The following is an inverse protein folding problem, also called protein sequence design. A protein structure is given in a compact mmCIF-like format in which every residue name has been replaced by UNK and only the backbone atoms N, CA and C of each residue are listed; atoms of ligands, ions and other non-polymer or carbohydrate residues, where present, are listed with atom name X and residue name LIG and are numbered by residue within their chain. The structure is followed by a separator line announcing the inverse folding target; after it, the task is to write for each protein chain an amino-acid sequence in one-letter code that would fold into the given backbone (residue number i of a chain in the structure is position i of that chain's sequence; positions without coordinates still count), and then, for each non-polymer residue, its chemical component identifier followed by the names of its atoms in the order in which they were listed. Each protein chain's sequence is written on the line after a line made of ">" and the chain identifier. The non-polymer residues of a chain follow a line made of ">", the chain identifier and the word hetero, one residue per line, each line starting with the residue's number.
data_IF_288860622824
#
_entry.id   IF_288860622824
#
_cell.length_a   1.000
_cell.length_b   1.000
_cell.length_c   1.000
_cell.angle_alpha   90.00
_cell.angle_beta   90.00
_cell.angle_gamma   90.00
#
_symmetry.space_group_name_H-M   'P 1'
#
loop_
_entity.id
_entity.type
_entity.pdbx_description
1 polymer ?
#
# COMPACT_ATOMS: atom_id res chain seq x y z
N UNK A 1 12.23 -17.45 3.05
CA UNK A 1 11.74 -16.36 4.27
C UNK A 1 12.65 -15.80 4.34
N UNK A 2 12.04 -14.06 3.66
CA UNK A 2 13.10 -13.50 3.70
C UNK A 2 12.50 -11.93 5.21
N UNK A 3 13.41 -10.89 5.45
CA UNK A 3 12.32 -10.54 6.12
C UNK A 3 12.74 -8.97 5.11
N UNK A 4 11.21 -8.56 5.29
CA UNK A 4 10.68 -7.26 4.06
C UNK A 4 10.33 -5.94 5.01
N UNK A 5 11.01 -5.01 4.73
CA UNK A 5 10.55 -3.60 5.04
C UNK A 5 9.78 -2.97 3.67
N UNK A 6 8.40 -2.43 4.37
CA UNK A 6 7.66 -1.75 3.38
C UNK A 6 7.87 -0.15 4.39
N UNK A 7 8.06 0.77 2.78
CA UNK A 7 8.16 2.35 3.84
C UNK A 7 6.93 2.62 3.22
N UNK A 8 5.90 3.38 4.24
CA UNK A 8 4.77 3.82 3.96
C UNK A 8 3.09 2.94 3.58
N UNK A 9 2.63 3.61 4.58
CA UNK A 9 1.09 2.89 5.38
C UNK A 9 0.19 3.20 4.34
N UNK A 10 0.62 3.94 3.10
CA UNK A 10 -0.71 4.27 1.97
C UNK A 10 -1.30 3.04 1.13
N UNK A 11 -1.87 2.97 0.65
CA UNK A 11 -2.74 1.97 -0.69
C UNK A 11 -1.89 0.95 -0.89
N UNK A 12 -0.34 1.81 -1.81
CA UNK A 12 0.47 0.63 -2.20
C UNK A 12 1.25 -0.43 -1.31
N UNK A 13 1.47 0.43 -0.24
CA UNK A 13 2.40 0.01 0.76
C UNK A 13 1.54 -0.99 1.35
N UNK A 14 0.50 -1.04 2.22
CA UNK A 14 -0.57 -2.05 2.58
C UNK A 14 -0.17 -3.40 2.16
N UNK A 15 -1.33 -3.35 0.62
CA UNK A 15 -1.33 -3.84 -0.31
C UNK A 15 0.13 -4.68 -0.54
N UNK A 16 0.95 -4.05 -0.73
CA UNK A 16 2.92 -4.78 -0.17
C UNK A 16 2.86 -5.75 0.00
N UNK A 17 2.74 -4.94 1.48
CA UNK A 17 2.93 -5.40 2.77
C UNK A 17 1.72 -6.86 2.76
N UNK A 18 0.52 -6.80 2.64
CA UNK A 18 -0.34 -8.12 2.72
C UNK A 18 0.16 -8.97 1.96
N UNK A 19 0.60 -9.02 0.52
CA UNK A 19 1.17 -9.59 -0.38
C UNK A 19 2.34 -10.25 0.04
N UNK A 20 3.13 -9.71 0.11
CA UNK A 20 4.87 -10.38 0.91
C UNK A 20 4.36 -10.98 1.97
N UNK A 21 3.96 -10.81 2.94
CA UNK A 21 3.14 -11.91 4.55
C UNK A 21 2.34 -13.03 3.97
N UNK A 22 1.50 -12.53 2.84
CA UNK A 22 1.07 -13.93 2.53
C UNK A 22 1.75 -15.11 1.73
N UNK A 23 2.84 -14.46 1.34
CA UNK A 23 3.98 -15.30 -0.12
C UNK A 23 5.23 -15.88 1.38
N UNK A 24 4.93 -15.42 2.76
CA UNK A 24 5.57 -16.33 3.57
C UNK A 24 6.44 -15.71 4.45
N UNK A 25 6.81 -14.46 3.51
CA UNK A 25 7.80 -13.47 4.40
C UNK A 25 7.52 -12.65 5.57
N UNK A 26 8.43 -12.14 6.34
CA UNK A 26 8.27 -11.47 7.86
C UNK A 26 8.38 -10.00 7.16
N UNK A 27 7.18 -9.21 7.59
CA UNK A 27 7.25 -8.08 6.85
C UNK A 27 7.22 -7.22 8.20
N UNK A 28 7.56 -5.87 7.61
CA UNK A 28 7.24 -4.67 8.85
C UNK A 28 7.30 -4.11 7.89
N UNK A 29 5.90 -2.90 8.47
CA UNK A 29 5.02 -1.75 7.71
C UNK A 29 5.74 -0.54 8.61
N UNK A 30 6.26 0.14 8.00
CA UNK A 30 7.10 1.49 8.22
C UNK A 30 5.87 2.79 7.60
N UNK A 31 5.04 3.56 8.73
CA UNK A 31 4.48 4.70 8.65
C UNK A 31 4.82 5.86 9.56
N UNK A 32 5.14 7.05 8.68
CA UNK A 32 5.41 8.25 9.49
C UNK A 32 4.37 8.74 10.31
N UNK A 33 3.07 8.61 9.98
CA UNK A 33 2.29 9.34 10.39
C UNK A 33 1.46 8.40 11.76
N UNK A 34 0.38 8.91 12.17
CA UNK A 34 -0.32 8.25 12.98
C UNK A 34 -1.47 7.02 13.25
N UNK A 35 -1.39 6.97 11.93
CA UNK A 35 -2.93 5.76 11.46
C UNK A 35 -2.35 5.54 9.64
N UNK A 36 -2.81 4.66 9.89
CA UNK A 36 -2.61 4.00 7.78
C UNK A 36 -3.13 4.52 7.23
N UNK A 37 -3.14 4.57 5.87
CA UNK A 37 -4.30 5.51 4.75
C UNK A 37 -4.92 6.47 4.80
N UNK A 38 -3.68 7.86 5.12
CA UNK A 38 -4.08 8.83 5.10
C UNK A 38 -4.88 9.19 4.14
N UNK A 39 -4.20 9.03 3.02
CA UNK A 39 -4.48 9.82 2.02
C UNK A 39 -5.56 8.94 1.14
N UNK A 40 -5.75 7.41 1.29
CA UNK A 40 -7.31 6.69 0.95
C UNK A 40 -8.32 7.46 1.68
N UNK A 41 -8.10 8.07 2.83
CA UNK A 41 -9.41 9.35 3.46
C UNK A 41 -9.86 9.84 3.04
N UNK A 42 -8.95 11.02 1.64
CA UNK A 42 -9.30 11.87 1.05
C UNK A 42 -9.33 11.70 -0.45
N UNK A 43 -9.51 10.51 -0.54
CA UNK A 43 -9.54 9.99 -2.45
C UNK A 43 -11.27 10.20 -2.28
N UNK A 44 -11.59 9.95 -3.60
CA UNK A 44 -13.27 10.01 -3.73
C UNK A 44 -13.99 10.86 -2.96
N UNK A 45 -13.50 12.12 -2.64
CA UNK A 45 -14.80 12.69 -1.27
C UNK A 45 -14.72 12.05 -0.32
N UNK A 46 -13.88 11.25 0.07
CA UNK A 46 -14.06 10.82 1.43
C UNK A 46 -14.50 9.14 1.12
N UNK A 47 -15.13 8.43 0.10
CA UNK A 47 -15.68 7.93 -0.45
C UNK A 47 -14.75 6.36 -0.58
N UNK A 48 -13.17 6.89 -1.21
CA UNK A 48 -12.22 6.06 -1.99
C UNK A 48 -12.96 5.45 -3.08
N UNK A 49 -12.37 6.08 -4.18
CA UNK A 49 -12.81 5.39 -5.57
C UNK A 49 -11.35 4.57 -5.56
N UNK A 50 -11.61 3.28 -5.12
CA UNK A 50 -10.86 1.79 -5.24
C UNK A 50 -9.79 2.02 -6.77
N UNK A 51 -10.92 2.07 -7.32
CA UNK A 51 -10.50 1.36 -8.75
C UNK A 51 -11.60 1.56 -10.18
N UNK A 52 -11.55 1.20 -11.22
CA UNK A 52 -12.61 1.27 -12.32
C UNK A 52 -12.52 -0.20 -12.96
N UNK A 53 -13.74 -0.31 -13.12
CA UNK A 53 -14.58 -1.86 -13.22
C UNK A 53 -14.65 -1.52 -14.99
N UNK A 54 -13.69 -1.58 -15.97
CA UNK A 54 -13.34 -1.20 -17.16
C UNK A 54 -12.51 -2.13 -17.75
N UNK A 55 -12.88 -2.91 -18.86
CA UNK A 55 -11.96 -3.51 -19.61
C UNK A 55 -10.36 -3.31 -19.53
N UNK A 56 -9.27 -4.31 -19.22
CA UNK A 56 -8.73 -3.90 -19.33
C UNK A 56 -7.57 -3.06 -20.39
N UNK A 57 -8.26 -3.39 -21.60
CA UNK A 57 -7.59 -2.27 -22.91
C UNK A 57 -8.02 -1.29 -22.63
N UNK A 58 -9.18 -0.56 -22.09
CA UNK A 58 -9.44 0.82 -21.63
C UNK A 58 -8.54 1.13 -20.26
N UNK A 59 -8.23 0.54 -19.79
CA UNK A 59 -7.75 0.73 -18.12
C UNK A 59 -6.00 1.52 -19.21
N UNK A 60 -5.32 0.43 -20.16
CA UNK A 60 -4.56 1.21 -20.55
C UNK A 60 -4.30 2.16 -21.53
N UNK A 61 -5.12 2.54 -22.09
CA UNK A 61 -5.67 3.46 -22.52
C UNK A 61 -6.04 4.86 -22.20
N UNK A 62 -6.31 4.87 -20.61
CA UNK A 62 -6.59 5.68 -19.74
C UNK A 62 -5.31 6.29 -18.75
N UNK A 63 -4.12 5.60 -19.19
CA UNK A 63 -2.60 5.86 -18.87
C UNK A 63 -2.17 6.88 -19.63
N UNK A 64 -1.91 7.91 -19.48
CA UNK A 64 -1.77 9.13 -20.25
C UNK A 64 0.13 9.27 -20.59
N UNK A 65 0.83 8.73 -20.01
CA UNK A 65 2.05 8.12 -20.30
C UNK A 65 2.92 7.19 -19.52
N UNK A 66 3.83 6.52 -20.49
CA UNK A 66 4.53 5.51 -20.57
C UNK A 66 3.64 4.04 -19.88
N UNK A 67 2.26 4.04 -20.64
CA UNK A 67 1.91 2.83 -20.21
C UNK A 67 2.25 1.74 -20.42
N UNK A 68 3.35 1.31 -21.39
CA UNK A 68 3.68 0.30 -21.51
C UNK A 68 4.57 -0.48 -20.41
N UNK A 69 5.11 0.73 -19.49
CA UNK A 69 6.19 0.51 -18.51
C UNK A 69 5.01 -0.21 -17.56
N UNK A 70 4.18 0.02 -17.11
CA UNK A 70 2.74 -1.13 -16.59
C UNK A 70 2.37 -1.95 -17.28
N UNK A 71 2.98 -2.48 -17.97
CA UNK A 71 2.21 -3.79 -18.87
C UNK A 71 2.43 -4.99 -17.86
N UNK A 72 3.65 -5.74 -17.26
CA UNK A 72 3.42 -6.96 -16.47
C UNK A 72 2.82 -6.25 -14.94
N UNK A 73 2.96 -5.22 -14.22
CA UNK A 73 2.30 -5.17 -13.22
C UNK A 73 0.82 -5.48 -13.34
N UNK A 74 0.28 -4.63 -14.24
CA UNK A 74 -1.59 -4.65 -14.59
C UNK A 74 -1.82 -6.06 -15.24
N UNK A 75 -1.13 -6.87 -15.95
CA UNK A 75 -1.64 -8.22 -16.55
C UNK A 75 -1.21 -9.45 -15.46
N UNK A 76 -0.28 -9.11 -14.37
CA UNK A 76 0.06 -10.35 -13.20
C UNK A 76 -1.00 -9.56 -12.58
N UNK A 77 -1.73 -8.12 -11.98
CA UNK A 77 -2.90 -8.06 -10.93
C UNK A 77 -3.52 -6.87 -11.57
N UNK A 78 -4.61 -7.16 -12.17
CA UNK A 78 -5.34 -5.96 -12.61
C UNK A 78 -6.26 -5.45 -12.27
N UNK A 79 -7.27 -4.30 -12.26
CA UNK A 79 -8.48 -4.04 -11.93
C UNK A 79 -9.33 -4.89 -11.39
N UNK A 80 -9.93 -6.01 -12.10
CA UNK A 80 -10.47 -7.27 -11.75
C UNK A 80 -9.99 -8.14 -10.79
N UNK A 81 -8.70 -8.33 -10.59
CA UNK A 81 -8.12 -9.01 -9.75
C UNK A 81 -8.20 -8.03 -8.06
N UNK A 82 -8.02 -7.15 -8.44
CA UNK A 82 -8.19 -5.78 -7.35
C UNK A 82 -9.27 -5.72 -6.70
N UNK A 83 -10.67 -6.18 -7.54
CA UNK A 83 -11.91 -6.27 -7.18
C UNK A 83 -12.04 -7.57 -6.42
N UNK A 84 -11.71 -8.54 -7.21
CA UNK A 84 -11.75 -9.73 -6.04
C UNK A 84 -10.92 -9.87 -5.03
N UNK A 85 -9.98 -9.31 -4.94
CA UNK A 85 -9.17 -9.49 -3.67
C UNK A 85 -9.87 -8.99 -2.38
N UNK A 86 -10.10 -7.57 -2.88
CA UNK A 86 -10.91 -6.94 -1.75
C UNK A 86 -12.36 -7.54 -1.64
N UNK A 87 -13.10 -8.26 -2.61
CA UNK A 87 -14.15 -9.08 -2.36
C UNK A 87 -13.84 -10.43 -1.49
N UNK A 88 -12.58 -10.83 -1.64
CA UNK A 88 -12.16 -12.29 -0.31
C UNK A 88 -12.10 -10.94 0.79
N UNK A 89 -11.64 -10.54 0.72
CA UNK A 89 -11.63 -9.71 2.27
C UNK A 89 -12.42 -8.84 3.11
N UNK A 90 -13.80 -9.15 2.52
CA UNK A 90 -15.69 -9.05 2.49
C UNK A 90 -15.57 -7.50 2.55
N UNK A 91 -14.72 -6.96 1.44
CA UNK A 91 -15.44 -5.94 1.57
C UNK A 91 -16.23 -5.88 0.31
N UNK A 92 -17.68 -5.38 0.33
CA UNK A 92 -18.28 -5.03 -0.19
C UNK A 92 -18.56 -3.37 -1.08
N UNK A 93 -18.48 -4.02 -2.34
CA UNK A 93 -18.27 -2.83 -3.50
C UNK A 93 -19.78 -2.68 -4.15
N UNK A 94 -19.75 -1.10 -4.75
CA UNK A 94 -20.46 -1.02 -5.62
C UNK A 94 -19.86 -0.79 -7.19
N UNK A 95 -20.28 -0.32 -8.13
CA UNK A 95 -19.81 -0.24 -9.35
C UNK A 95 -21.20 1.69 -9.44
N UNK A 96 -20.53 2.32 -9.85
CA UNK A 96 -21.35 3.71 -10.39
C UNK A 96 -20.79 4.03 -12.13
N UNK A 97 -21.43 5.21 -12.42
CA UNK A 97 -21.25 5.80 -13.41
C UNK A 97 -19.82 6.15 -13.89
N UNK A 98 -19.86 5.83 -15.09
CA UNK A 98 -18.09 5.58 -15.75
C UNK A 98 -17.58 4.38 -15.10
N UNK A 99 -17.78 3.14 -14.34
CA UNK A 99 -17.42 1.93 -14.03
C UNK A 99 -16.36 2.16 -12.89
N UNK A 100 -16.82 3.43 -11.80
CA UNK A 100 -16.29 3.71 -10.70
C UNK A 100 -16.51 2.88 -9.70
N UNK A 101 -15.67 2.28 -8.79
CA UNK A 101 -15.54 1.56 -8.34
C UNK A 101 -15.77 2.18 -6.44
N UNK A 102 -16.67 2.18 -5.88
CA UNK A 102 -16.67 2.24 -4.09
C UNK A 102 -16.59 1.45 -3.26
N UNK A 103 -16.49 1.19 -2.19
CA UNK A 103 -17.29 0.61 -1.08
C UNK A 103 -18.69 1.39 -1.06
N UNK A 104 -19.13 -0.40 -0.73
CA UNK A 104 -21.04 -0.36 -0.58
C UNK A 104 -21.38 1.00 0.54
N UNK A 105 -20.46 1.15 1.04
CA UNK A 105 -20.88 1.92 2.56
C UNK A 105 -20.62 3.60 2.29
N UNK A 106 -20.22 3.55 0.73
CA UNK A 106 -19.38 4.78 0.68
C UNK A 106 -18.34 5.81 1.71
N UNK A 107 -17.58 5.02 2.91
CA UNK A 107 -16.61 5.25 3.58
C UNK A 107 -15.71 5.04 3.01
N UNK A 108 -14.40 5.31 2.88
CA UNK A 108 -12.77 4.90 2.87
C UNK A 108 -12.32 4.15 3.95
N UNK A 109 -12.87 4.59 4.91
CA UNK A 109 -12.39 3.51 6.68
C UNK A 109 -13.07 2.54 6.02
N UNK A 110 -13.74 1.62 5.36
CA UNK A 110 -13.82 0.63 5.25
C UNK A 110 -12.55 -0.08 4.71
N UNK A 111 -12.45 0.19 3.13
CA UNK A 111 -11.12 -0.12 2.69
C UNK A 111 -9.97 -0.03 3.89
N UNK A 112 -9.80 0.46 4.24
CA UNK A 112 -8.62 0.80 5.10
C UNK A 112 -8.63 0.00 6.30
N UNK A 113 -10.05 -0.44 6.90
CA UNK A 113 -10.33 -1.63 7.88
C UNK A 113 -10.23 -2.65 7.53
N UNK A 114 -10.05 -3.14 5.88
CA UNK A 114 -10.20 -4.69 5.66
C UNK A 114 -8.83 -5.10 5.58
N UNK A 115 -8.40 -3.88 4.71
CA UNK A 115 -6.53 -4.43 4.89
C UNK A 115 -6.10 -4.47 5.66
N UNK A 116 -5.71 -3.30 7.35
CA UNK A 116 -5.41 -3.08 8.08
C UNK A 116 -5.92 -4.91 9.15
N UNK A 117 -6.76 -5.17 8.89
CA UNK A 117 -7.20 -6.50 9.38
C UNK A 117 -6.68 -7.42 8.92
N UNK A 118 -6.42 -7.24 7.88
CA UNK A 118 -5.60 -8.17 6.90
C UNK A 118 -3.97 -8.49 6.99
N UNK A 119 -3.36 -6.99 7.52
CA UNK A 119 -2.21 -6.64 7.81
C UNK A 119 -2.03 -7.75 8.98
N UNK A 120 -3.05 -7.62 10.05
CA UNK A 120 -2.73 -8.36 11.13
C UNK A 120 -3.10 -9.56 11.44
N UNK A 121 -3.86 -10.08 10.67
CA UNK A 121 -4.22 -11.85 10.46
C UNK A 121 -2.90 -12.06 9.89
N UNK A 122 -2.41 -11.65 8.98
CA UNK A 122 -0.99 -12.13 8.25
C UNK A 122 0.95 -11.68 9.28
N UNK A 123 0.13 -11.43 10.59
CA UNK A 123 1.04 -10.94 11.17
C UNK A 123 2.26 -9.68 10.20
N UNK A 124 1.76 -8.81 10.29
CA UNK A 124 2.92 -7.38 10.00
C UNK A 124 2.66 -7.01 11.25
N UNK A 125 4.44 -6.54 10.98
CA UNK A 125 4.99 -5.61 12.02
C UNK A 125 4.59 -4.04 11.05
N UNK A 126 3.28 -3.80 12.35
CA UNK A 126 3.18 -2.02 11.87
C UNK A 126 3.80 -1.37 12.96
N UNK A 127 4.60 -0.22 12.31
CA UNK A 127 5.25 0.56 12.48
C UNK A 127 5.15 2.19 12.71
N UNK A 128 3.96 2.54 13.52
CA UNK A 128 3.28 4.15 13.10
C UNK A 128 4.29 4.88 14.13
N UNK A 129 4.00 6.15 13.45
CA UNK A 129 4.53 7.63 13.91
C UNK A 129 6.53 7.32 13.71
N UNK A 130 7.00 6.28 12.88
CA UNK A 130 8.15 5.60 12.60
C UNK A 130 8.39 6.28 11.20
N UNK A 131 9.41 7.24 10.84
CA UNK A 131 9.66 7.87 9.52
C UNK A 131 10.95 7.29 9.38
N UNK A 132 11.34 6.16 8.20
CA UNK A 132 12.58 5.42 7.56
C UNK A 132 12.85 6.70 6.79
N UNK A 133 14.64 7.15 7.23
CA UNK A 133 15.17 8.01 6.59
C UNK A 133 16.37 7.72 5.66
N UNK A 134 16.52 6.44 5.74
CA UNK A 134 17.77 5.97 4.58
C UNK A 134 17.76 4.69 4.25
N UNK A 135 17.58 4.16 3.24
CA UNK A 135 17.55 2.44 2.78
C UNK A 135 19.42 2.25 2.82
N UNK A 136 19.38 1.28 3.78
CA UNK A 136 21.13 0.89 4.11
C UNK A 136 21.18 -0.29 2.89
N UNK A 137 22.70 0.20 2.33
CA UNK A 137 22.77 -1.16 1.73
C UNK A 137 24.55 -1.22 2.19
N UNK A 138 24.98 -2.01 1.50
CA UNK A 138 26.47 -2.12 0.93
C UNK A 138 27.31 -2.24 -0.37
N UNK A 139 26.45 -1.45 -0.73
CA UNK A 139 26.99 -1.19 -2.81
C UNK A 139 26.76 -2.00 -3.64
N UNK A 140 25.80 -3.37 -3.63
CA UNK A 140 25.51 -4.27 -3.89
C UNK A 140 24.00 -4.95 -3.96
N UNK A 141 23.98 -4.69 -2.47
CA UNK A 141 22.23 -4.91 -2.82
C UNK A 141 21.67 -3.97 -0.87
N UNK A 142 20.63 -4.11 -1.11
CA UNK A 142 20.14 -3.71 0.75
C UNK A 142 20.17 -4.40 1.37
N UNK A 143 20.95 -3.69 2.95
CA UNK A 143 21.10 -4.58 3.91
C UNK A 143 20.19 -3.82 5.24
N UNK A 144 19.84 -3.05 5.04
CA UNK A 144 18.88 -2.68 6.22
C UNK A 144 18.02 -1.30 5.83
N UNK A 145 17.55 -0.44 6.45
CA UNK A 145 16.54 0.82 6.88
C UNK A 145 17.34 1.60 8.06
N UNK A 146 17.67 2.97 7.86
CA UNK A 146 17.85 3.90 8.91
C UNK A 146 16.23 4.88 9.27
N UNK A 147 15.87 4.47 10.69
CA UNK A 147 14.29 5.22 11.23
C UNK A 147 14.26 5.75 12.23
N UNK A 148 13.89 6.63 12.58
CA UNK A 148 13.62 7.50 13.54
C UNK A 148 11.72 7.11 14.15
N UNK A 149 11.58 6.98 15.42
CA UNK A 149 10.40 6.73 15.95
C UNK A 149 9.94 7.79 17.09
N UNK A 150 8.94 9.05 16.42
CA UNK A 150 8.36 9.97 17.53
C UNK A 150 8.15 9.37 18.41
N UNK A 151 7.47 8.74 18.93
CA UNK A 151 6.51 8.04 20.03
C UNK A 151 7.36 7.68 21.19
N UNK A 152 9.08 7.04 20.74
CA UNK A 152 9.46 6.40 21.60
C UNK A 152 10.77 7.01 21.95
N UNK A 153 10.75 8.12 21.11
CA UNK A 153 11.80 9.25 20.52
C UNK A 153 12.83 8.48 20.37
N UNK A 154 13.22 6.81 20.16
CA UNK A 154 14.28 6.66 19.37
C UNK A 154 14.76 7.40 17.80
N UNK A 155 15.76 7.45 17.88
CA UNK A 155 16.55 8.47 16.86
C UNK A 155 17.86 7.15 15.95
N UNK A 156 17.92 7.23 14.50
CA UNK A 156 19.03 6.50 13.82
C UNK A 156 19.59 5.02 14.38
N UNK A 157 17.79 4.55 14.10
CA UNK A 157 17.94 3.18 14.74
C UNK A 157 17.99 2.31 13.27
N UNK A 158 19.22 1.35 13.17
CA UNK A 158 19.21 0.18 12.13
C UNK A 158 18.64 -0.81 12.28
N UNK A 159 18.01 -1.70 11.17
CA UNK A 159 17.23 -2.91 11.21
C UNK A 159 17.40 -3.46 10.14
N UNK A 160 18.30 -4.33 9.95
CA UNK A 160 18.34 -5.71 9.14
C UNK A 160 16.70 -6.12 8.27
N UNK A 161 17.45 -5.93 7.21
CA UNK A 161 16.38 -6.10 5.99
C UNK A 161 17.27 -6.89 4.67
N UNK A 162 16.32 -7.49 3.88
CA UNK A 162 17.17 -8.97 3.19
C UNK A 162 16.68 -8.20 1.60
N UNK A 163 15.07 -7.31 1.66
CA UNK A 163 13.90 -6.30 0.82
C UNK A 163 14.01 -5.57 1.71
N UNK A 164 13.48 -4.30 0.49
CA UNK A 164 12.91 -3.09 0.93
C UNK A 164 11.88 -2.36 -0.33
N UNK A 165 10.56 -2.50 -0.49
CA UNK A 165 9.33 -1.98 -0.72
C UNK A 165 9.34 -0.19 -0.70
N UNK A 166 9.40 0.07 -1.42
CA UNK A 166 9.47 2.35 -1.48
C UNK A 166 7.80 2.58 -1.88
N UNK A 167 6.97 2.67 -0.60
CA UNK A 167 6.11 2.61 -1.60
C UNK A 167 5.23 3.80 -0.56
N UNK A 168 6.27 5.35 -0.24
CA UNK A 168 6.04 6.72 0.47
C UNK A 168 4.59 7.32 -0.72
N UNK A 169 4.29 7.08 -1.76
CA UNK A 169 3.38 8.10 -2.30
C UNK A 169 4.06 9.05 -3.43
N UNK A 170 3.09 9.70 -3.71
CA UNK A 170 3.26 10.62 -4.66
C UNK A 170 3.01 12.33 -3.42
N UNK A 171 3.80 13.28 -4.40
CA UNK A 171 3.88 14.69 -3.74
C UNK A 171 2.48 15.19 -3.97
N UNK A 172 1.08 14.56 -4.56
CA UNK A 172 -0.28 15.55 -4.75
C UNK A 172 -0.53 16.22 -3.11
N UNK A 173 -0.45 15.33 -2.39
CA UNK A 173 -1.12 16.17 -0.88
C UNK A 173 0.82 16.24 0.35
N UNK A 174 0.90 17.18 0.11
CA UNK A 174 2.69 17.14 0.85
C UNK A 174 2.25 17.03 2.57
N UNK A 175 0.95 17.42 2.87
CA UNK A 175 0.74 17.19 4.12
C UNK A 175 -0.01 15.81 4.87
N UNK A 176 0.19 14.76 3.78
CA UNK A 176 -0.03 13.73 4.34
C UNK A 176 0.47 12.77 4.24
#
# INVERSE_FOLDING_TARGET
>A
MSKVAVIGGGAGGMMAACIAAGNGHRVTLFEQNEKLGKKIYITGKGRCNLTNACDTEDLFAAIMKNAKFLYSAIYTFDNHALMDYFAGLGLKMKIERGNRVFPQSDHASDVIRVLTDELHRKKVRICLNTKVQEIVSDGTKVTGVRWDCHDTHQKNQIEAFDAVVAACGGVSYPTT
#
